data_IF_185731180500
#
_entry.id   IF_185731180500
#
_cell.length_a   1.000
_cell.length_b   1.000
_cell.length_c   1.000
_cell.angle_alpha   90.00
_cell.angle_beta   90.00
_cell.angle_gamma   90.00
#
_symmetry.space_group_name_H-M   'P 1'
#
loop_
_entity.id
_entity.type
_entity.pdbx_description
1 polymer ?
#
# COMPACT_ATOMS: atom_id res chain seq x y z
N UNK A 1 -22.37 -0.98 -65.76
CA UNK A 1 -22.49 -0.16 -64.97
C UNK A 1 -21.67 -0.11 -64.16
N UNK A 2 -20.72 1.58 -63.97
CA UNK A 2 -20.16 1.21 -63.09
C UNK A 2 -20.19 1.09 -61.33
N UNK A 3 -19.79 0.31 -60.57
CA UNK A 3 -19.56 1.16 -58.65
C UNK A 3 -20.36 2.17 -57.98
N UNK A 4 -20.70 1.62 -56.79
CA UNK A 4 -20.72 2.73 -55.91
C UNK A 4 -21.03 1.60 -55.01
N UNK A 5 -19.49 1.14 -54.32
CA UNK A 5 -19.47 0.43 -53.34
C UNK A 5 -19.66 1.40 -51.97
N UNK A 6 -20.85 2.64 -51.56
CA UNK A 6 -20.04 3.31 -50.36
C UNK A 6 -19.92 2.72 -49.32
N UNK A 7 -18.89 2.44 -49.42
CA UNK A 7 -17.52 2.36 -48.08
C UNK A 7 -17.87 3.21 -46.88
N UNK A 8 -18.77 3.40 -46.26
CA UNK A 8 -19.06 3.87 -44.86
C UNK A 8 -17.72 4.05 -44.54
N UNK A 9 -17.11 4.58 -44.61
CA UNK A 9 -15.34 4.76 -43.45
C UNK A 9 -16.26 5.30 -42.14
N UNK A 10 -16.60 4.75 -41.33
CA UNK A 10 -16.94 5.32 -40.05
C UNK A 10 -15.62 5.70 -39.62
N UNK A 11 -14.64 6.57 -39.68
CA UNK A 11 -13.95 6.74 -38.86
C UNK A 11 -14.05 6.92 -37.75
N UNK A 12 -14.64 6.00 -37.09
CA UNK A 12 -14.16 6.23 -35.33
C UNK A 12 -13.35 6.89 -35.30
N UNK A 13 -13.24 7.98 -34.75
CA UNK A 13 -12.28 9.15 -34.53
C UNK A 13 -12.13 8.97 -32.81
N UNK A 14 -11.74 7.82 -32.67
CA UNK A 14 -11.40 7.34 -31.13
C UNK A 14 -10.37 8.18 -30.51
N UNK A 15 -10.68 9.50 -29.92
CA UNK A 15 -10.26 10.07 -29.15
C UNK A 15 -9.55 9.40 -28.47
N UNK A 16 -7.79 9.40 -28.51
CA UNK A 16 -7.43 8.25 -27.87
C UNK A 16 -7.13 9.60 -26.77
N UNK A 17 -7.51 9.64 -25.55
CA UNK A 17 -7.41 10.49 -24.32
C UNK A 17 -6.39 9.53 -23.24
N UNK A 18 -5.61 8.44 -23.97
CA UNK A 18 -5.20 7.14 -23.02
C UNK A 18 -3.67 7.63 -23.39
N UNK A 19 -2.99 8.45 -23.38
CA UNK A 19 -1.63 8.69 -23.66
C UNK A 19 -0.86 8.29 -22.23
N UNK A 20 -1.36 9.24 -21.14
CA UNK A 20 -0.97 9.40 -19.79
C UNK A 20 -1.29 7.86 -19.37
N UNK A 21 -2.14 7.45 -19.45
CA UNK A 21 -2.52 6.26 -18.41
C UNK A 21 -2.08 5.12 -18.92
N UNK A 22 -1.60 5.07 -20.54
CA UNK A 22 -0.84 4.04 -21.10
C UNK A 22 0.81 4.43 -20.64
N UNK A 23 1.70 5.11 -20.63
CA UNK A 23 2.69 5.64 -20.10
C UNK A 23 2.86 5.18 -18.63
N UNK A 24 1.83 5.54 -17.98
CA UNK A 24 2.14 5.47 -16.24
C UNK A 24 1.58 3.42 -16.25
N UNK A 25 1.14 2.87 -17.14
CA UNK A 25 0.84 1.64 -16.92
C UNK A 25 2.23 0.73 -17.44
N UNK A 26 2.59 1.57 -18.28
CA UNK A 26 3.96 1.05 -18.83
C UNK A 26 5.73 0.89 -17.74
N UNK A 27 4.91 1.80 -16.99
CA UNK A 27 6.14 2.16 -15.35
C UNK A 27 6.00 0.87 -14.65
N UNK A 28 4.67 0.51 -14.29
CA UNK A 28 4.31 -0.53 -13.73
C UNK A 28 5.31 -1.70 -13.45
N UNK A 29 5.80 -2.34 -12.65
CA UNK A 29 6.07 -3.61 -12.45
C UNK A 29 5.28 -4.93 -13.02
N UNK A 30 5.80 -5.61 -13.78
CA UNK A 30 5.16 -6.91 -13.69
C UNK A 30 4.46 -7.33 -12.82
N UNK A 31 4.27 -7.52 -11.51
CA UNK A 31 3.31 -8.08 -10.45
C UNK A 31 2.03 -7.24 -10.76
N UNK A 32 2.22 -5.99 -10.72
CA UNK A 32 1.38 -4.82 -10.75
C UNK A 32 0.83 -4.79 -11.86
N UNK A 33 1.43 -4.72 -13.40
CA UNK A 33 0.63 -4.63 -14.62
C UNK A 33 -0.19 -6.43 -14.41
N UNK A 34 0.47 -7.10 -14.67
CA UNK A 34 -0.69 -8.48 -14.32
C UNK A 34 -1.51 -8.25 -13.62
N UNK A 35 -1.75 -7.80 -12.32
CA UNK A 35 -3.01 -7.67 -11.71
C UNK A 35 -4.11 -6.27 -12.65
N UNK A 36 -3.70 -5.77 -12.96
CA UNK A 36 -4.48 -4.93 -13.80
C UNK A 36 -4.95 -5.42 -15.15
N UNK A 37 -4.08 -6.09 -16.07
CA UNK A 37 -4.64 -7.03 -16.73
C UNK A 37 -5.71 -7.91 -16.29
N UNK A 38 -5.31 -8.77 -15.06
CA UNK A 38 -6.42 -9.01 -14.30
C UNK A 38 -7.80 -8.43 -13.86
N UNK A 39 -7.59 -7.47 -13.61
CA UNK A 39 -8.45 -6.65 -13.03
C UNK A 39 -8.89 -5.44 -13.63
N UNK A 40 -8.83 -5.11 -14.70
CA UNK A 40 -8.89 -3.33 -15.39
C UNK A 40 -10.32 -2.87 -15.12
N UNK A 41 -11.77 -3.18 -14.40
CA UNK A 41 -12.50 -2.23 -13.98
C UNK A 41 -12.01 -2.00 -12.71
N UNK A 42 -11.54 -3.05 -11.63
CA UNK A 42 -11.14 -2.88 -10.55
C UNK A 42 -9.61 -1.92 -10.16
N UNK A 43 -9.34 -1.84 -11.54
CA UNK A 43 -7.58 -0.75 -11.39
C UNK A 43 -7.96 0.82 -10.65
N UNK A 44 -8.73 0.95 -11.90
CA UNK A 44 -9.19 2.52 -11.85
C UNK A 44 -9.71 2.74 -10.08
N UNK A 45 -10.45 2.01 -9.67
CA UNK A 45 -11.09 2.24 -8.23
C UNK A 45 -9.78 2.00 -7.68
N UNK A 46 -9.02 0.83 -7.46
CA UNK A 46 -7.82 0.87 -6.56
C UNK A 46 -6.92 1.78 -6.50
N UNK A 47 -6.69 2.69 -7.85
CA UNK A 47 -5.56 3.57 -7.90
C UNK A 47 -6.27 5.19 -6.99
N UNK A 48 -7.32 5.15 -7.29
CA UNK A 48 -8.17 6.56 -6.96
C UNK A 48 -8.30 6.12 -4.91
N UNK A 49 -8.27 4.91 -4.56
CA UNK A 49 -8.63 4.43 -2.97
C UNK A 49 -6.88 4.45 -2.56
N UNK A 50 -5.97 3.85 -3.42
CA UNK A 50 -4.35 4.36 -2.79
C UNK A 50 -4.13 5.70 -2.49
N UNK A 51 -4.62 6.82 -4.09
CA UNK A 51 -4.21 8.14 -3.73
C UNK A 51 -5.39 8.86 -2.35
N UNK A 52 -5.94 8.17 -2.21
CA UNK A 52 -7.16 8.74 -0.85
C UNK A 52 -6.46 7.90 0.50
N UNK A 53 -6.07 6.92 0.54
CA UNK A 53 -5.31 6.18 1.32
C UNK A 53 -3.74 7.27 1.88
N UNK A 54 -3.29 7.69 0.93
CA UNK A 54 -2.11 8.68 1.02
C UNK A 54 -2.55 9.69 1.75
N UNK A 55 -3.34 10.25 1.39
CA UNK A 55 -4.01 11.74 1.70
C UNK A 55 -5.08 11.89 3.12
N UNK A 56 -5.20 10.59 3.63
CA UNK A 56 -5.76 10.59 5.14
C UNK A 56 -4.40 10.51 5.16
N UNK A 57 -3.18 9.40 5.46
CA UNK A 57 -2.55 9.29 6.18
C UNK A 57 -2.13 9.95 6.43
N UNK A 58 -1.14 10.98 5.34
CA UNK A 58 -0.13 12.50 5.37
C UNK A 58 -1.17 13.14 6.34
N UNK A 59 -2.70 13.53 6.86
CA UNK A 59 -3.65 14.00 7.58
C UNK A 59 -3.46 13.62 8.77
N UNK A 60 -3.31 11.82 9.33
CA UNK A 60 -2.98 11.34 10.67
C UNK A 60 -1.90 11.91 11.22
N UNK A 61 -0.65 12.10 10.21
CA UNK A 61 0.47 11.97 10.37
C UNK A 61 0.44 13.23 11.31
N UNK A 62 -0.31 14.20 10.92
CA UNK A 62 -0.18 15.87 11.64
C UNK A 62 -1.29 15.80 12.61
N UNK A 63 -1.86 14.90 13.03
CA UNK A 63 -2.47 14.74 14.81
C UNK A 63 -1.33 13.90 15.64
N UNK A 64 -2.39 13.81 16.42
CA UNK A 64 -1.27 13.15 17.50
C UNK A 64 -2.43 11.40 18.41
N UNK A 65 -3.13 11.53 16.92
CA UNK A 65 -4.03 10.23 17.39
C UNK A 65 -2.60 8.72 17.22
N UNK A 66 -1.66 9.28 16.55
CA UNK A 66 -0.49 7.74 16.35
C UNK A 66 0.93 8.64 16.90
N UNK A 67 1.55 7.74 16.43
CA UNK A 67 3.11 8.44 16.85
C UNK A 67 3.98 8.78 15.64
N UNK A 68 3.45 9.70 14.62
CA UNK A 68 3.85 10.32 13.32
C UNK A 68 4.79 9.84 12.85
N UNK A 69 4.82 8.16 12.42
CA UNK A 69 6.46 7.75 11.92
C UNK A 69 5.21 7.06 10.96
N UNK A 70 6.11 7.48 9.46
CA UNK A 70 5.33 7.02 8.21
C UNK A 70 6.04 5.71 7.41
N UNK A 71 7.29 5.61 7.96
CA UNK A 71 7.96 4.65 7.71
C UNK A 71 8.37 3.36 9.20
N UNK A 72 7.65 2.30 9.33
CA UNK A 72 7.20 1.42 9.73
C UNK A 72 6.71 1.81 11.46
N UNK A 73 5.99 2.98 11.80
CA UNK A 73 6.10 3.37 12.86
C UNK A 73 3.87 3.07 12.63
N UNK A 74 2.98 3.38 13.81
CA UNK A 74 1.85 3.57 13.49
C UNK A 74 0.90 4.00 12.57
N UNK A 75 1.70 4.94 11.86
CA UNK A 75 1.17 5.97 11.10
C UNK A 75 1.33 4.59 9.52
N UNK A 76 2.27 4.43 9.16
CA UNK A 76 2.41 2.92 8.07
C UNK A 76 1.46 2.17 8.55
N UNK A 77 1.43 1.52 9.71
CA UNK A 77 0.57 0.45 10.01
C UNK A 77 -0.78 0.81 9.59
N UNK A 78 -1.45 2.27 10.04
CA UNK A 78 -2.87 2.75 9.43
C UNK A 78 -3.07 2.96 8.10
N UNK A 79 -1.39 3.36 7.40
CA UNK A 79 -1.77 3.60 5.96
C UNK A 79 -2.49 1.95 5.08
N UNK A 80 -1.31 0.93 5.49
CA UNK A 80 -1.72 -0.41 5.32
C UNK A 80 -3.57 -0.97 5.33
N UNK A 81 -3.91 -0.69 7.01
CA UNK A 81 -4.82 -1.33 7.38
C UNK A 81 -5.63 -0.50 7.10
N UNK A 82 -5.56 0.67 6.69
CA UNK A 82 -6.69 1.57 6.01
C UNK A 82 -6.76 1.45 4.07
N UNK A 83 -5.95 1.22 3.54
CA UNK A 83 -6.14 1.10 2.20
C UNK A 83 -6.36 -0.41 1.90
N UNK A 84 -6.50 -1.54 2.63
CA UNK A 84 -6.81 -2.59 2.66
C UNK A 84 -8.41 -2.54 3.10
N UNK A 85 -8.89 -2.68 4.04
CA UNK A 85 -9.77 -2.25 4.35
C UNK A 85 -10.81 -1.55 3.55
N UNK A 86 -10.24 -0.32 2.68
CA UNK A 86 -11.11 0.64 1.76
C UNK A 86 -10.86 -0.03 0.32
N UNK A 87 -10.11 -1.18 0.15
CA UNK A 87 -10.22 -1.90 -0.73
C UNK A 87 -11.06 -3.11 -1.01
N UNK A 88 -11.13 -3.77 0.59
CA UNK A 88 -11.84 -4.86 1.03
C UNK A 88 -13.64 -4.40 0.61
N UNK A 89 -13.22 -2.72 0.83
CA UNK A 89 -14.89 -2.55 1.09
C UNK A 89 -15.31 -1.93 -0.36
N UNK A 90 -14.75 -2.11 -1.50
CA UNK A 90 -15.12 -1.74 -2.51
C UNK A 90 -14.95 -2.70 -3.90
N UNK A 91 -13.55 -3.49 -4.05
CA UNK A 91 -13.39 -3.98 -5.10
C UNK A 91 -13.17 -5.81 -4.20
N UNK A 92 -13.78 -5.95 -2.54
CA UNK A 92 -13.92 -7.62 -1.82
C UNK A 92 -12.39 -8.08 -1.64
N UNK A 93 -12.93 -9.17 -1.09
CA UNK A 93 -11.32 -9.42 -0.42
C UNK A 93 -10.55 -9.71 -1.08
N UNK A 94 -11.00 -11.14 -1.78
CA UNK A 94 -9.67 -12.01 -2.94
C UNK A 94 -8.69 -10.74 -3.75
N UNK A 95 -9.69 -9.80 -4.19
CA UNK A 95 -8.79 -8.93 -4.93
C UNK A 95 -8.14 -7.72 -4.52
N UNK A 96 -8.76 -7.14 -3.24
CA UNK A 96 -7.53 -6.36 -2.43
C UNK A 96 -6.62 -7.52 -1.59
N UNK A 97 -6.84 -8.51 -1.62
CA UNK A 97 -5.65 -9.43 -0.83
C UNK A 97 -4.60 -9.69 -2.22
N UNK A 98 -5.10 -9.50 -3.15
CA UNK A 98 -3.88 -10.23 -4.08
C UNK A 98 -3.14 -8.89 -4.57
N UNK A 99 -3.85 -7.80 -4.48
CA UNK A 99 -3.59 -6.36 -4.76
C UNK A 99 -2.13 -6.18 -3.98
N UNK A 100 -2.28 -6.37 -2.48
CA UNK A 100 -1.60 -6.47 -1.16
C UNK A 100 -0.10 -6.75 -1.80
N UNK A 101 -0.67 -8.40 -2.19
CA UNK A 101 0.52 -9.21 -2.56
C UNK A 101 1.26 -8.75 -3.70
N UNK A 102 0.58 -8.57 -4.54
CA UNK A 102 1.24 -7.68 -6.22
C UNK A 102 2.43 -6.74 -5.58
N UNK A 103 1.89 -5.69 -4.45
CA UNK A 103 2.76 -4.32 -4.28
C UNK A 103 4.02 -4.76 -3.41
N UNK A 104 3.81 -5.95 -2.61
CA UNK A 104 4.75 -6.37 -1.63
C UNK A 104 6.05 -7.18 -2.73
N UNK A 105 5.20 -7.78 -3.84
CA UNK A 105 6.37 -7.90 -4.63
C UNK A 105 6.75 -7.37 -5.04
N UNK A 106 6.41 -6.17 -6.06
CA UNK A 106 7.43 -4.72 -6.15
C UNK A 106 7.56 -4.05 -5.14
N UNK A 107 8.16 -3.90 -4.26
CA UNK A 107 8.50 -3.77 -3.56
C UNK A 107 10.26 -4.65 -2.69
N UNK A 108 9.80 -5.66 -3.28
CA UNK A 108 11.48 -7.13 -3.60
C UNK A 108 12.11 -6.81 -4.86
N UNK A 109 11.40 -6.63 -5.84
CA UNK A 109 11.48 -5.85 -7.35
C UNK A 109 12.50 -4.75 -7.16
N UNK A 110 11.74 -3.96 -6.60
CA UNK A 110 12.42 -2.34 -6.47
C UNK A 110 13.71 -2.51 -5.35
N UNK A 111 13.51 -3.11 -4.32
CA UNK A 111 14.88 -3.76 -3.54
C UNK A 111 15.71 -3.97 -4.72
N UNK A 112 15.88 -5.19 -5.24
CA UNK A 112 16.28 -5.45 -6.55
C UNK A 112 17.53 -4.76 -7.15
N UNK A 113 16.61 -3.58 -7.53
CA UNK A 113 17.19 -2.60 -9.06
C UNK A 113 17.76 -1.13 -7.81
N UNK A 114 18.24 -1.68 -6.52
CA UNK A 114 18.55 -0.38 -5.78
C UNK A 114 18.14 0.72 -5.32
N UNK A 115 16.75 0.70 -5.97
CA UNK A 115 15.58 1.83 -6.30
C UNK A 115 15.27 2.03 -4.66
N UNK A 116 14.22 3.40 -4.55
CA UNK A 116 13.79 3.49 -2.97
C UNK A 116 12.23 3.24 -3.52
N UNK A 117 11.48 3.17 -1.87
CA UNK A 117 9.77 3.30 -2.12
C UNK A 117 9.22 3.98 -0.93
N UNK A 118 8.94 5.25 -1.46
CA UNK A 118 8.30 5.83 -0.37
C UNK A 118 9.66 6.62 0.82
N UNK A 119 10.76 6.80 -0.18
CA UNK A 119 12.04 7.31 0.49
C UNK A 119 13.13 6.65 1.19
N UNK A 120 12.44 5.27 1.29
CA UNK A 120 13.47 3.98 2.33
C UNK A 120 13.82 2.77 0.92
N UNK A 121 14.75 2.21 1.15
CA UNK A 121 15.21 0.83 0.68
C UNK A 121 13.86 0.09 1.22
N UNK A 122 13.02 -0.98 0.42
CA UNK A 122 12.30 -1.92 0.75
C UNK A 122 13.41 -3.19 1.44
N UNK A 123 12.59 -3.83 2.57
CA UNK A 123 13.48 -4.77 3.27
C UNK A 123 12.74 -6.22 3.65
N UNK A 124 12.83 -7.09 4.07
CA UNK A 124 12.29 -8.41 4.33
C UNK A 124 10.96 -7.97 5.84
N UNK A 125 11.90 -7.46 6.67
CA UNK A 125 11.09 -7.44 7.85
C UNK A 125 9.36 -6.11 7.86
N UNK A 126 10.16 -4.67 7.01
CA UNK A 126 9.09 -3.88 6.31
C UNK A 126 7.92 -4.67 5.32
N UNK A 127 8.04 -5.80 5.20
CA UNK A 127 7.01 -5.89 3.68
C UNK A 127 6.61 -7.64 4.78
N UNK A 128 6.98 -7.77 6.00
CA UNK A 128 6.28 -9.01 7.09
C UNK A 128 5.15 -7.74 7.40
N UNK A 129 5.48 -6.84 7.75
CA UNK A 129 4.80 -5.47 8.99
C UNK A 129 3.95 -5.46 8.05
N UNK A 130 4.22 -4.91 6.74
CA UNK A 130 3.18 -4.76 5.49
C UNK A 130 2.01 -5.68 5.44
N UNK A 131 2.33 -7.01 5.83
CA UNK A 131 1.41 -8.22 5.20
C UNK A 131 0.43 -8.68 6.28
N UNK A 132 1.48 -8.09 7.30
CA UNK A 132 0.49 -8.40 8.38
C UNK A 132 -0.30 -7.51 8.44
N UNK A 133 -0.06 -6.06 8.66
CA UNK A 133 -1.13 -4.96 8.69
C UNK A 133 -2.06 -5.15 7.34
N UNK A 134 -1.95 -5.53 6.51
CA UNK A 134 -2.76 -6.04 5.18
C UNK A 134 -4.09 -6.69 5.51
N UNK A 135 -3.34 -7.91 5.79
CA UNK A 135 -4.24 -9.21 6.61
C UNK A 135 -5.34 -8.49 7.58
N UNK A 136 -4.75 -7.78 8.62
CA UNK A 136 -5.83 -7.25 10.37
C UNK A 136 -6.56 -5.92 9.00
N UNK A 137 -5.92 -5.18 8.16
CA UNK A 137 -6.61 -4.31 7.38
C UNK A 137 -8.16 -4.96 7.09
N UNK A 138 -7.86 -5.85 5.95
CA UNK A 138 -8.87 -6.67 5.43
C UNK A 138 -9.85 -7.32 6.65
N UNK A 139 -9.57 -7.96 7.75
CA UNK A 139 -10.49 -8.22 8.50
C UNK A 139 -11.71 -6.65 9.20
N UNK A 140 -11.52 -6.00 9.14
CA UNK A 140 -12.02 -4.81 9.56
C UNK A 140 -13.10 -4.43 8.62
N UNK A 141 -13.83 -5.14 7.67
CA UNK A 141 -14.98 -4.61 6.77
C UNK A 141 -15.25 -5.74 6.29
N UNK A 142 -16.33 -5.88 5.07
CA UNK A 142 -17.08 -6.58 4.38
C UNK A 142 -17.18 -6.02 2.86
N UNK A 143 -17.21 -6.23 1.39
CA UNK A 143 -17.91 -5.62 0.56
C UNK A 143 -19.10 -5.24 0.66
N UNK A 144 -19.18 -4.35 0.08
CA UNK A 144 -20.54 -2.91 0.01
C UNK A 144 -20.85 -2.72 1.69
N UNK A 145 -19.97 -2.53 2.70
CA UNK A 145 -20.23 -2.20 4.07
C UNK A 145 -21.32 -0.95 4.23
N UNK A 146 -21.46 -0.35 4.42
CA UNK A 146 -22.25 1.27 4.37
C UNK A 146 -21.81 1.95 5.97
N UNK A 147 -20.11 1.48 5.78
CA UNK A 147 -19.76 1.94 7.25
C UNK A 147 -18.84 3.31 6.25
N UNK A 148 -19.29 4.19 7.00
CA UNK A 148 -18.24 5.74 6.11
C UNK A 148 -16.97 6.04 6.39
N UNK A 149 -16.15 6.81 5.66
CA UNK A 149 -14.96 6.33 5.24
C UNK A 149 -13.90 6.49 6.96
N UNK A 150 -14.83 8.07 7.60
CA UNK A 150 -14.51 7.98 9.12
C UNK A 150 -14.86 7.14 10.17
N UNK A 151 -15.82 6.22 10.28
CA UNK A 151 -15.70 5.35 10.78
C UNK A 151 -14.69 4.09 10.52
N UNK A 152 -14.14 3.72 9.10
CA UNK A 152 -13.01 2.96 8.74
C UNK A 152 -11.95 3.58 9.55
N UNK A 153 -11.92 5.01 9.34
CA UNK A 153 -10.82 5.23 10.09
C UNK A 153 -10.53 4.90 11.45
N UNK A 154 -11.79 4.97 12.55
CA UNK A 154 -11.79 4.57 14.00
C UNK A 154 -11.24 3.01 13.91
N UNK A 155 -12.09 2.53 13.18
CA UNK A 155 -11.46 1.05 13.52
C UNK A 155 -10.33 0.48 13.46
N UNK A 156 -9.51 1.15 11.90
CA UNK A 156 -8.12 0.80 12.06
C UNK A 156 -7.57 1.32 13.36
N UNK A 157 -7.60 2.97 13.48
CA UNK A 157 -7.07 3.10 14.95
C UNK A 157 -6.73 2.44 15.93
N UNK A 158 -8.47 2.04 16.29
CA UNK A 158 -8.63 1.11 17.77
C UNK A 158 -7.75 -0.29 17.55
N UNK A 159 -7.79 -0.71 15.86
CA UNK A 159 -7.12 -2.20 16.17
C UNK A 159 -5.32 -1.87 16.24
N UNK A 160 -4.73 -0.95 15.99
CA UNK A 160 -3.73 -0.32 16.53
C UNK A 160 -3.26 -0.11 17.44
N UNK A 161 -4.04 0.43 18.37
CA UNK A 161 -3.70 0.98 19.44
C UNK A 161 -4.15 -0.56 20.87
N UNK A 162 -4.84 -1.32 20.13
CA UNK A 162 -4.77 -2.86 21.03
C UNK A 162 -4.35 -3.54 20.42
N UNK A 163 -2.98 -2.93 19.69
CA UNK A 163 -1.77 -3.82 19.45
C UNK A 163 -1.87 -5.31 17.96
N UNK A 164 -2.96 -4.73 17.88
CA UNK A 164 -3.16 -5.92 16.28
C UNK A 164 -2.28 -5.82 14.95
N UNK A 165 -1.99 -4.74 14.72
CA UNK A 165 -1.09 -4.40 13.97
C UNK A 165 0.20 -4.94 14.32
N UNK A 166 1.62 -4.83 13.33
CA UNK A 166 2.60 -4.45 13.80
C UNK A 166 3.22 -3.34 13.10
N UNK A 167 4.41 -2.74 13.90
CA UNK A 167 5.73 -2.02 13.45
C UNK A 167 7.04 -2.38 13.99
N UNK A 168 7.99 -1.57 13.05
CA UNK A 168 9.26 -1.97 13.29
C UNK A 168 9.58 -1.04 14.41
N UNK A 169 10.32 -1.94 15.52
CA UNK A 169 10.79 -1.23 16.68
C UNK A 169 12.46 -0.18 16.05
N UNK A 170 11.75 0.84 17.21
CA UNK A 170 12.54 1.83 17.12
C UNK A 170 12.79 3.07 18.41
N UNK A 171 13.98 3.52 18.33
CA UNK A 171 14.12 4.32 19.87
C UNK A 171 13.55 5.15 19.33
N UNK A 172 13.30 6.51 21.20
CA UNK A 172 12.55 7.84 20.42
C UNK A 172 13.28 9.01 19.45
N UNK A 173 14.62 8.34 19.14
CA UNK A 173 15.35 9.45 17.68
C UNK A 173 14.78 8.80 16.29
N UNK A 174 13.87 7.71 16.17
CA UNK A 174 13.91 7.22 15.19
C UNK A 174 14.41 6.27 14.67
N UNK A 175 15.75 5.81 15.12
CA UNK A 175 16.70 4.58 15.12
C UNK A 175 16.24 3.38 15.28
N UNK A 176 16.30 2.55 13.85
CA UNK A 176 15.91 1.43 13.80
C UNK A 176 16.45 0.49 15.58
N UNK A 177 15.83 -0.75 15.65
CA UNK A 177 16.68 -1.06 17.24
C UNK A 177 16.62 -3.00 16.44
N UNK A 178 17.02 -3.85 17.15
CA UNK A 178 17.46 -5.15 17.30
C UNK A 178 15.75 -5.47 17.84
N UNK A 179 15.51 -7.34 17.93
CA UNK A 179 14.57 -7.64 19.19
C UNK A 179 15.45 -7.21 20.70
N UNK A 180 16.52 -7.41 20.86
CA UNK A 180 17.42 -6.87 22.18
C UNK A 180 17.32 -5.92 22.13
N UNK A 181 17.47 -4.92 21.57
CA UNK A 181 16.76 -3.58 22.00
C UNK A 181 17.90 -2.68 21.47
N UNK A 182 18.76 -3.52 20.82
CA UNK A 182 20.47 -2.56 20.13
C UNK A 182 19.90 -1.93 18.87
N UNK A 183 20.91 -0.58 18.96
CA UNK A 183 20.69 0.50 17.64
C UNK A 183 21.68 -0.32 16.47
N UNK A 184 20.66 -0.46 15.19
CA UNK A 184 21.13 -0.90 14.00
C UNK A 184 21.32 0.55 13.25
N UNK A 185 22.81 0.09 13.22
CA UNK A 185 23.35 1.39 12.15
C UNK A 185 22.92 1.29 10.98
N UNK A 186 23.39 2.59 9.89
CA UNK A 186 22.45 3.02 8.58
C UNK A 186 23.31 2.00 7.72
N UNK A 187 24.86 1.79 7.81
CA UNK A 187 25.42 1.26 6.77
C UNK A 187 25.05 -0.38 7.27
N UNK A 188 24.81 -1.06 8.57
CA UNK A 188 24.31 -2.48 8.46
C UNK A 188 23.01 -2.35 7.82
N UNK A 189 22.32 -1.23 7.39
CA UNK A 189 20.62 -1.67 6.60
C UNK A 189 21.14 -1.53 5.24
N UNK A 190 22.18 -0.98 5.35
CA UNK A 190 22.21 -0.24 3.37
C UNK A 190 22.04 -1.23 2.38
N UNK A 191 21.10 -1.28 1.63
CA UNK A 191 21.08 -2.37 0.53
C UNK A 191 21.21 -3.86 0.93
N UNK A 192 20.72 -4.05 2.03
CA UNK A 192 20.22 -5.66 2.86
C UNK A 192 18.67 -5.74 2.86
N UNK A 193 18.47 -7.12 2.36
CA UNK A 193 16.87 -7.06 2.12
C UNK A 193 16.60 -8.16 3.59
N UNK A 194 17.69 -8.50 3.76
CA UNK A 194 17.27 -9.07 5.13
C UNK A 194 18.14 -8.63 6.31
N UNK A 195 17.65 -8.73 7.29
CA UNK A 195 18.23 -7.33 8.74
C UNK A 195 17.57 -7.66 9.96
N UNK A 196 18.55 -7.27 11.19
CA UNK A 196 17.87 -7.52 12.53
C UNK A 196 17.08 -6.51 13.13
N UNK A 197 16.03 -5.48 12.08
CA UNK A 197 15.11 -5.11 12.73
C UNK A 197 14.16 -6.14 13.58
N UNK A 198 13.38 -5.20 14.47
CA UNK A 198 12.41 -6.15 15.60
C UNK A 198 11.45 -5.71 14.93
N UNK A 199 10.08 -6.73 14.46
CA UNK A 199 8.49 -6.54 14.09
C UNK A 199 8.06 -6.54 15.99
N UNK A 200 7.21 -5.96 15.99
CA UNK A 200 6.62 -5.54 17.74
C UNK A 200 5.36 -5.30 17.49
N UNK A 201 4.66 -5.30 18.59
CA UNK A 201 2.87 -5.13 18.77
C UNK A 201 2.78 -3.43 18.62
N UNK A 202 1.50 -2.88 18.10
CA UNK A 202 2.09 -1.72 17.41
C UNK A 202 0.98 -1.01 19.18
N UNK A 203 1.02 -1.32 19.66
CA UNK A 203 1.07 -0.86 21.01
C UNK A 203 1.86 -0.88 21.77
N UNK A 204 2.99 -1.24 21.19
CA UNK A 204 4.31 -1.52 22.47
C UNK A 204 5.16 -0.30 22.31
N UNK A 205 4.62 0.89 22.14
CA UNK A 205 5.20 2.20 22.42
C UNK A 205 4.43 3.55 23.08
N UNK A 206 2.98 2.77 23.90
CA UNK A 206 2.31 3.42 24.52
C UNK A 206 2.73 3.99 26.01
N UNK A 207 3.80 4.80 25.64
CA UNK A 207 4.09 5.63 26.92
C UNK A 207 3.32 7.28 27.01
#
# INVERSE_FOLDING_TARGET
MKKILILIFFSLSISVSGQSDFKNFLKLSVPIKRWVLFHPFKAKLSLKISNETNKIADSIRKTNLLDKDAAGGQVDAFRHGYWMARLRQEIGERAARSLGKAHEKDNYLTYKKLKLEDGFVPDEIASEMDLHNNEEGLKLIRKGSKVSKNGLIYRVINAICEGKMKIIKKNTKGGFLTCAGEIISKEELKGKWKNDKCLVSSNTNIR
#
